data_IF_957315216990
#
_entry.id   IF_957315216990
#
_cell.length_a   1.000
_cell.length_b   1.000
_cell.length_c   1.000
_cell.angle_alpha   90.00
_cell.angle_beta   90.00
_cell.angle_gamma   90.00
#
_symmetry.space_group_name_H-M   'P 1'
#
loop_
_entity.id
_entity.type
_entity.pdbx_description
1 polymer ?
#
# COMPACT_ATOMS: atom_id res chain seq x y z
N UNK A 1 5.68 -9.00 -9.20
CA UNK A 1 6.47 -9.98 -8.59
C UNK A 1 7.80 -9.56 -9.08
N UNK A 2 8.69 -9.50 -7.56
CA UNK A 2 10.30 -9.14 -8.00
C UNK A 2 11.17 -10.09 -8.58
N UNK A 3 12.22 -9.52 -8.94
CA UNK A 3 12.92 -10.69 -9.38
C UNK A 3 13.24 -11.64 -8.38
N UNK A 4 13.98 -12.76 -8.55
CA UNK A 4 14.56 -13.82 -7.28
C UNK A 4 15.72 -12.98 -6.91
N UNK A 5 16.32 -12.48 -6.97
CA UNK A 5 17.42 -11.95 -6.38
C UNK A 5 17.20 -10.26 -6.17
N UNK A 6 16.57 -9.99 -4.95
CA UNK A 6 15.96 -8.70 -4.76
C UNK A 6 16.78 -7.71 -3.74
N UNK A 7 16.80 -6.88 -3.76
CA UNK A 7 17.36 -5.51 -2.94
C UNK A 7 17.84 -6.26 -1.76
N UNK A 8 19.22 -5.63 -1.59
CA UNK A 8 19.95 -5.82 -0.27
C UNK A 8 19.28 -4.55 0.70
N UNK A 9 18.30 -4.62 1.72
CA UNK A 9 18.23 -3.98 2.48
C UNK A 9 19.35 -2.60 2.85
N UNK A 10 19.96 -2.91 3.55
CA UNK A 10 21.55 -2.52 3.92
C UNK A 10 22.41 -1.69 3.21
N UNK A 11 21.87 -1.61 1.33
CA UNK A 11 22.64 -0.89 0.54
C UNK A 11 21.11 0.11 0.79
N UNK A 12 20.18 0.41 0.80
CA UNK A 12 19.12 1.28 0.73
C UNK A 12 18.45 1.69 2.04
N UNK A 13 19.02 1.23 3.08
CA UNK A 13 18.45 1.65 4.76
C UNK A 13 18.39 3.60 4.52
N UNK A 14 19.07 3.92 4.48
CA UNK A 14 19.09 5.22 4.77
C UNK A 14 18.00 5.66 4.09
N UNK A 15 17.99 5.91 2.35
CA UNK A 15 16.95 6.21 1.45
C UNK A 15 15.28 5.47 1.67
N UNK A 16 15.57 4.19 1.81
CA UNK A 16 14.26 3.75 2.22
C UNK A 16 13.40 4.32 3.69
N UNK A 17 14.30 4.64 4.72
CA UNK A 17 14.03 5.46 5.82
C UNK A 17 13.23 6.83 5.56
N UNK A 18 14.31 7.53 4.65
CA UNK A 18 13.24 8.86 4.18
C UNK A 18 12.17 8.82 3.80
N UNK A 19 12.37 7.82 2.84
CA UNK A 19 11.20 7.37 2.17
C UNK A 19 9.66 6.97 3.37
N UNK A 20 9.92 5.82 4.30
CA UNK A 20 9.00 5.75 4.95
C UNK A 20 8.69 6.72 6.26
N UNK A 21 9.66 7.62 6.61
CA UNK A 21 9.10 9.07 7.25
C UNK A 21 8.74 10.22 6.74
N UNK A 22 8.59 9.77 5.17
CA UNK A 22 7.98 10.81 4.65
C UNK A 22 6.28 10.61 4.95
N UNK A 23 5.48 11.55 5.13
CA UNK A 23 4.13 11.39 5.40
C UNK A 23 3.73 11.93 3.97
N UNK A 24 3.50 10.40 3.29
CA UNK A 24 2.53 10.30 2.00
C UNK A 24 2.77 8.79 1.95
N UNK A 25 2.02 8.19 0.68
CA UNK A 25 2.27 6.81 0.67
C UNK A 25 3.44 6.32 -0.11
N UNK A 26 4.08 5.78 0.47
CA UNK A 26 5.43 5.41 0.11
C UNK A 26 5.71 4.45 -0.65
N UNK A 27 4.61 3.75 -1.78
CA UNK A 27 4.66 2.32 -2.25
C UNK A 27 5.28 2.94 -3.77
N UNK A 28 4.67 3.86 -4.48
CA UNK A 28 5.43 4.43 -5.33
C UNK A 28 7.29 4.34 -5.68
N UNK A 29 7.55 5.21 -4.58
CA UNK A 29 9.05 5.29 -4.24
C UNK A 29 9.41 3.76 -3.79
N UNK A 30 9.14 2.83 -2.70
CA UNK A 30 9.28 1.97 -2.88
C UNK A 30 9.30 0.71 -4.07
N UNK A 31 8.19 0.56 -4.74
CA UNK A 31 8.92 0.17 -6.32
C UNK A 31 9.79 0.60 -6.83
N UNK A 32 10.15 1.86 -6.77
CA UNK A 32 11.49 2.08 -7.53
C UNK A 32 12.48 1.99 -6.82
N UNK A 33 12.70 1.68 -5.90
CA UNK A 33 13.59 1.13 -4.79
C UNK A 33 13.91 -0.49 -5.12
N UNK A 34 12.48 -1.06 -5.70
CA UNK A 34 12.76 -2.62 -5.86
C UNK A 34 13.64 -3.21 -6.95
N UNK A 35 13.62 -4.15 -7.13
CA UNK A 35 14.27 -5.01 -8.17
C UNK A 35 13.30 -5.13 -9.32
N UNK A 36 11.93 -4.60 -9.55
CA UNK A 36 11.76 -4.73 -10.82
C UNK A 36 10.75 -5.92 -10.99
N UNK A 37 9.92 -6.64 -12.54
CA UNK A 37 9.30 -7.38 -12.87
C UNK A 37 10.50 -8.46 -12.69
N UNK A 38 10.09 -9.96 -11.71
CA UNK A 38 10.16 -10.95 -12.19
C UNK A 38 10.03 -11.69 -13.73
N UNK A 39 11.03 -12.36 -14.13
CA UNK A 39 10.95 -13.31 -15.43
C UNK A 39 9.97 -13.77 -15.31
N UNK A 40 9.24 -14.62 -14.40
CA UNK A 40 8.20 -15.24 -14.39
C UNK A 40 7.06 -14.53 -14.34
N UNK A 41 6.49 -13.68 -15.06
CA UNK A 41 5.27 -13.27 -15.01
C UNK A 41 4.21 -13.53 -16.26
N UNK A 42 2.65 -13.63 -15.91
CA UNK A 42 1.58 -14.18 -16.28
C UNK A 42 1.03 -13.38 -17.63
N UNK A 43 2.07 -11.67 -17.79
CA UNK A 43 1.54 -11.30 -18.78
C UNK A 43 1.70 -11.23 -19.97
N UNK A 44 0.50 -10.89 -20.78
CA UNK A 44 0.33 -11.35 -22.79
C UNK A 44 1.09 -10.26 -23.61
N UNK A 45 2.37 -10.54 -23.17
CA UNK A 45 3.16 -9.44 -24.00
C UNK A 45 4.41 -10.24 -24.57
N UNK A 46 5.27 -9.52 -25.75
CA UNK A 46 6.25 -9.98 -26.29
C UNK A 46 7.11 -9.46 -26.16
N UNK A 47 7.47 -8.10 -24.46
CA UNK A 47 8.55 -7.61 -25.02
C UNK A 47 9.06 -8.33 -23.41
N UNK A 48 9.97 -8.25 -23.27
CA UNK A 48 10.56 -8.75 -22.39
C UNK A 48 10.65 -7.22 -21.36
N UNK A 49 9.68 -7.77 -19.81
CA UNK A 49 9.29 -6.23 -18.77
C UNK A 49 10.65 -6.95 -17.61
N UNK A 50 11.38 -7.77 -17.62
CA UNK A 50 12.26 -8.15 -16.67
C UNK A 50 13.24 -6.73 -16.00
N UNK A 51 12.77 -7.01 -14.87
CA UNK A 51 13.43 -5.78 -14.57
C UNK A 51 12.67 -4.54 -14.50
N UNK A 52 11.97 -4.08 -15.67
CA UNK A 52 11.10 -2.59 -15.20
C UNK A 52 10.06 -2.34 -13.77
N UNK A 53 10.22 -1.14 -13.84
CA UNK A 53 9.79 -0.78 -12.79
C UNK A 53 8.58 -0.36 -12.82
N UNK A 54 8.56 0.49 -14.22
CA UNK A 54 6.93 0.85 -14.07
C UNK A 54 5.88 0.13 -13.77
N UNK A 55 4.57 0.96 -13.23
CA UNK A 55 3.43 0.66 -12.23
C UNK A 55 2.65 -0.25 -13.32
N UNK A 56 2.36 -1.20 -12.81
CA UNK A 56 1.23 -2.18 -12.95
C UNK A 56 0.19 -1.60 -13.27
N UNK A 57 -0.70 -0.80 -12.69
CA UNK A 57 -1.84 -0.07 -12.66
C UNK A 57 -2.73 -1.21 -11.87
N UNK A 58 -2.20 -1.49 -11.42
CA UNK A 58 -3.10 -3.37 -10.67
C UNK A 58 -4.29 -2.49 -9.25
N UNK A 59 -4.33 -1.48 -9.14
CA UNK A 59 -5.20 -0.51 -8.17
C UNK A 59 -5.09 -1.57 -7.09
N UNK A 60 -4.44 -2.67 -6.42
CA UNK A 60 -4.26 -3.30 -4.81
C UNK A 60 -3.73 -1.86 -3.53
N UNK A 61 -2.79 -1.28 -3.82
CA UNK A 61 -2.32 -0.39 -3.39
C UNK A 61 -3.48 0.89 -3.25
N UNK A 62 -4.31 1.35 -3.47
CA UNK A 62 -5.56 2.36 -3.76
C UNK A 62 -7.03 1.47 -2.90
N UNK A 63 -7.02 0.32 -3.06
CA UNK A 63 -7.89 -0.22 -2.54
C UNK A 63 -7.64 -1.14 -1.11
N UNK A 64 -6.44 -1.28 -0.80
CA UNK A 64 -5.91 -1.05 0.42
C UNK A 64 -5.97 0.17 1.18
N UNK A 65 -5.98 1.18 1.18
CA UNK A 65 -5.82 2.57 1.53
C UNK A 65 -7.00 2.89 2.31
N UNK A 66 -7.16 2.60 3.67
CA UNK A 66 -8.24 2.90 5.07
C UNK A 66 -8.12 4.22 4.48
N UNK A 67 -7.25 4.35 4.59
CA UNK A 67 -7.20 6.50 4.58
C UNK A 67 -8.59 6.31 3.03
N UNK A 68 -8.38 6.27 1.90
CA UNK A 68 -9.23 6.17 0.83
C UNK A 68 -10.93 5.09 1.09
N UNK A 69 -10.81 4.25 1.89
CA UNK A 69 -11.84 3.61 2.65
C UNK A 69 -12.57 4.41 3.50
N UNK A 70 -12.59 5.42 4.05
CA UNK A 70 -13.14 6.48 4.72
C UNK A 70 -13.40 7.88 4.31
N UNK A 71 -12.60 7.42 2.68
CA UNK A 71 -12.93 9.15 2.15
C UNK A 71 -13.27 8.38 0.38
N UNK A 72 -14.44 7.96 0.46
CA UNK A 72 -14.91 7.15 -0.71
C UNK A 72 -15.11 8.61 -1.76
N UNK A 73 -15.31 9.83 -1.35
CA UNK A 73 -15.37 10.47 -2.73
C UNK A 73 -14.19 11.00 -2.78
N UNK A 74 -13.00 10.51 -2.55
CA UNK A 74 -11.64 11.18 -3.02
C UNK A 74 -11.30 9.13 -3.47
N UNK A 75 -11.46 8.63 -3.07
CA UNK A 75 -11.76 7.19 -3.98
C UNK A 75 -12.36 6.95 -5.15
N UNK A 76 -13.39 7.36 -4.92
CA UNK A 76 -13.82 7.71 -6.87
C UNK A 76 -13.24 8.89 -7.96
N UNK A 77 -12.47 9.35 -7.28
CA UNK A 77 -12.00 10.68 -7.82
C UNK A 77 -10.67 9.85 -8.84
N UNK A 78 -10.21 8.25 -8.11
CA UNK A 78 -9.02 7.55 -8.04
C UNK A 78 -9.34 6.81 -9.26
N UNK A 79 -10.44 6.90 -10.80
CA UNK A 79 -10.26 6.32 -12.03
C UNK A 79 -9.10 5.49 -12.09
N UNK A 80 -7.97 5.92 -11.79
CA UNK A 80 -6.44 5.98 -12.23
C UNK A 80 -5.88 4.63 -10.65
N UNK A 81 -6.23 3.37 -11.42
CA UNK A 81 -5.71 3.02 -10.16
C UNK A 81 -4.34 2.43 -10.24
N UNK A 82 -3.48 3.65 -10.11
CA UNK A 82 -1.75 3.66 -10.19
C UNK A 82 -1.21 3.71 -8.65
N UNK A 83 -0.26 3.25 -8.15
CA UNK A 83 0.94 3.89 -7.57
C UNK A 83 0.40 6.12 -6.88
N UNK A 84 1.52 6.14 -8.60
CA UNK A 84 0.86 7.61 -8.43
C UNK A 84 -0.13 8.28 -8.02
N UNK A 85 -1.12 7.63 -8.65
CA UNK A 85 -2.18 8.39 -8.38
C UNK A 85 -2.57 8.26 -6.64
N UNK A 86 -2.52 6.94 -5.85
CA UNK A 86 -2.14 6.82 -4.87
C UNK A 86 -1.78 8.21 -4.01
N UNK A 87 -0.52 8.27 -4.43
CA UNK A 87 0.52 9.28 -4.02
C UNK A 87 0.02 10.88 -4.21
N UNK A 88 -0.76 10.89 -5.15
CA UNK A 88 -1.18 12.70 -5.54
C UNK A 88 -2.65 12.51 -4.69
N UNK A 89 -3.52 11.62 -4.69
CA UNK A 89 -4.85 11.66 -4.07
C UNK A 89 -4.76 11.44 -2.41
N UNK A 90 -3.70 10.85 -1.79
CA UNK A 90 -4.14 10.89 0.03
C UNK A 90 -2.87 11.61 0.17
N UNK A 91 -1.68 11.93 -0.93
CA UNK A 91 -1.02 13.02 -0.10
C UNK A 91 -0.83 12.87 1.53
N UNK A 92 -0.30 14.16 1.82
CA UNK A 92 -0.25 14.25 3.28
C UNK A 92 -1.22 13.64 4.54
N UNK A 93 -2.24 13.32 3.82
CA UNK A 93 -3.24 12.86 4.90
C UNK A 93 -3.44 11.15 5.00
N UNK A 94 -1.57 10.83 4.25
CA UNK A 94 -1.71 9.34 4.66
C UNK A 94 -1.34 9.13 6.16
N UNK A 95 -1.82 7.94 6.70
CA UNK A 95 -1.93 7.36 7.85
C UNK A 95 -0.48 6.60 8.13
N UNK A 96 0.33 6.75 7.25
CA UNK A 96 1.56 5.99 7.17
C UNK A 96 1.52 4.16 7.45
N UNK A 97 0.44 3.63 7.55
CA UNK A 97 0.28 2.67 7.93
C UNK A 97 0.95 1.46 7.22
N UNK A 98 1.52 1.54 6.30
CA UNK A 98 2.44 1.13 5.01
C UNK A 98 1.95 0.03 3.97
N UNK A 99 0.18 -0.34 4.05
CA UNK A 99 -0.03 -1.41 3.65
C UNK A 99 -0.01 -1.74 2.47
N UNK A 100 0.25 0.04 1.76
CA UNK A 100 0.36 -0.04 0.10
C UNK A 100 1.27 -0.44 -0.26
N UNK A 101 2.37 -0.50 0.75
CA UNK A 101 3.76 -1.31 0.21
C UNK A 101 3.49 -2.81 0.43
N UNK A 102 3.13 -3.27 1.24
CA UNK A 102 2.66 -4.31 1.86
C UNK A 102 2.16 -5.81 0.56
N UNK A 103 0.87 -4.73 -0.19
CA UNK A 103 -0.02 -5.67 -1.16
C UNK A 103 0.79 -5.01 -2.49
N UNK A 104 1.84 -4.01 -2.39
CA UNK A 104 2.20 -4.15 -4.09
C UNK A 104 3.01 -5.33 -4.48
N UNK A 105 2.67 -5.42 -5.60
CA UNK A 105 3.10 -6.95 -6.01
C UNK A 105 4.51 -6.74 -6.74
N UNK A 106 5.13 -5.49 -6.76
CA UNK A 106 6.24 -5.14 -7.19
C UNK A 106 7.63 -4.17 -6.08
N UNK A 107 6.79 -4.58 -5.27
CA UNK A 107 7.53 -4.10 -4.14
C UNK A 107 8.71 -5.33 -3.10
N UNK A 108 9.71 -5.67 -4.01
CA UNK A 108 10.30 -6.89 -2.98
C UNK A 108 9.88 -7.20 -1.59
N UNK A 109 10.16 -8.18 -1.42
CA UNK A 109 10.02 -8.87 -0.48
C UNK A 109 10.58 -8.90 0.97
N UNK A 110 12.31 -8.08 0.25
CA UNK A 110 12.62 -7.54 1.28
C UNK A 110 12.62 -6.57 2.12
N UNK A 111 11.87 -5.37 1.24
CA UNK A 111 11.85 -3.98 1.49
C UNK A 111 10.17 -4.25 2.54
N UNK A 112 9.20 -5.47 2.16
CA UNK A 112 8.01 -5.47 2.55
C UNK A 112 8.61 -6.34 4.25
N UNK A 113 9.51 -7.14 4.60
CA UNK A 113 9.71 -7.55 5.54
C UNK A 113 10.81 -6.39 6.56
N UNK A 114 11.45 -5.18 5.73
CA UNK A 114 11.71 -4.62 6.63
C UNK A 114 10.74 -3.46 6.85
N UNK A 115 9.39 -3.36 6.74
CA UNK A 115 8.31 -2.51 6.80
C UNK A 115 8.51 -3.14 8.16
N UNK A 116 7.65 -4.73 8.06
CA UNK A 116 7.16 -5.35 8.95
C UNK A 116 7.66 -5.32 10.28
N UNK A 117 9.27 -5.26 10.26
CA UNK A 117 9.65 -5.59 11.06
C UNK A 117 10.19 -4.11 12.12
N UNK A 118 9.96 -3.47 11.48
CA UNK A 118 10.48 -2.22 11.86
C UNK A 118 9.28 -0.84 12.38
N UNK A 119 8.25 -1.17 11.48
CA UNK A 119 7.61 0.19 11.48
C UNK A 119 6.31 -0.26 11.37
N UNK A 120 5.34 -1.79 11.74
CA UNK A 120 4.24 -1.77 11.92
C UNK A 120 3.84 -2.03 13.59
N UNK A 121 4.74 -2.26 14.32
CA UNK A 121 4.62 -1.98 15.68
C UNK A 121 4.35 -0.25 16.31
N UNK A 122 4.82 0.52 15.47
CA UNK A 122 4.80 1.57 15.63
C UNK A 122 3.27 1.91 14.95
N UNK A 123 3.03 1.93 13.98
CA UNK A 123 1.82 2.28 13.09
C UNK A 123 0.21 1.76 13.84
N UNK A 124 0.73 0.16 14.31
CA UNK A 124 -0.91 -0.44 15.57
C UNK A 124 -1.09 0.60 16.43
N UNK A 125 -0.35 1.22 17.17
CA UNK A 125 -0.59 2.24 17.78
C UNK A 125 -1.29 3.31 17.58
N UNK A 126 -0.90 3.71 16.51
CA UNK A 126 -1.83 5.33 15.78
C UNK A 126 -2.96 4.22 15.20
N UNK A 127 -3.02 3.73 14.26
CA UNK A 127 -4.42 3.35 13.72
C UNK A 127 -5.32 2.61 14.70
N UNK A 128 -5.46 1.91 15.93
CA UNK A 128 -5.79 1.69 17.28
C UNK A 128 -6.63 3.41 17.92
N UNK A 129 -6.03 4.45 17.33
CA UNK A 129 -7.14 5.38 18.18
C UNK A 129 -7.69 6.12 16.83
N UNK A 130 -7.86 5.79 15.43
CA UNK A 130 -8.25 6.45 14.37
C UNK A 130 -9.62 5.33 13.68
N UNK A 131 -9.04 4.08 14.72
CA UNK A 131 -10.23 3.06 14.51
C UNK A 131 -11.18 2.90 15.41
N UNK A 132 -10.49 3.24 16.89
CA UNK A 132 -11.72 3.27 17.67
C UNK A 132 -12.32 4.57 18.16
N UNK A 133 -12.56 5.10 16.51
CA UNK A 133 -13.83 6.77 16.97
C UNK A 133 -14.87 5.96 16.95
N UNK A 134 -15.29 5.54 18.40
CA UNK A 134 -17.02 5.46 18.72
C UNK A 134 -17.62 5.88 18.24
N UNK A 135 -18.08 6.77 17.12
CA UNK A 135 -18.65 7.34 16.57
C UNK A 135 -19.56 7.04 15.24
N UNK A 136 -18.64 5.90 14.41
CA UNK A 136 -18.93 5.51 13.49
C UNK A 136 -19.58 4.14 13.92
N UNK A 137 -20.89 4.19 13.25
CA UNK A 137 -21.67 2.85 13.53
C UNK A 137 -21.53 1.52 13.28
N UNK A 138 -20.81 0.29 14.00
CA UNK A 138 -20.60 -0.80 13.79
C UNK A 138 -21.50 -1.38 12.98
N UNK A 139 -21.90 -1.34 11.53
CA UNK A 139 -22.28 -1.56 10.54
C UNK A 139 -23.00 -3.19 10.95
N UNK A 140 -21.81 -4.38 11.11
CA UNK A 140 -22.43 -5.45 11.05
C UNK A 140 -23.27 -5.76 12.19
N UNK A 141 -23.05 -4.58 13.67
CA UNK A 141 -24.32 -4.60 14.83
C UNK A 141 -25.77 -4.31 14.29
N UNK A 142 -25.55 -2.96 13.15
CA UNK A 142 -26.93 -2.52 12.74
C UNK A 142 -27.05 -3.53 11.88
N UNK A 143 -26.71 -4.14 11.26
CA UNK A 143 -26.86 -5.85 10.28
C UNK A 143 -28.14 -6.35 10.99
N UNK A 144 -27.00 -6.69 12.01
CA UNK A 144 -27.51 -7.94 13.04
C UNK A 144 -28.53 -7.84 13.87
N UNK A 145 -29.01 -6.43 14.24
CA UNK A 145 -29.91 -5.64 15.02
C UNK A 145 -31.35 -6.05 13.92
N UNK A 146 -31.13 -5.42 12.92
CA UNK A 146 -32.12 -5.30 11.63
C UNK A 146 -32.54 -6.45 11.03
N UNK A 147 -31.98 -7.57 11.32
CA UNK A 147 -32.38 -9.30 10.88
C UNK A 147 -32.80 -9.60 12.18
N UNK A 148 -32.80 -8.82 12.94
CA UNK A 148 -32.97 -9.64 14.48
C UNK A 148 -34.86 -9.44 14.89
N UNK A 149 -34.89 -8.14 14.11
CA UNK A 149 -36.11 -7.56 14.19
C UNK A 149 -36.92 -7.71 13.38
N UNK A 150 -37.32 -8.70 12.60
CA UNK A 150 -38.40 -9.29 11.78
C UNK A 150 -38.61 -10.74 12.67
#
# INVERSE_FOLDING_TARGET
MPLPVQRDIKEIEAILNEILNTRCPPVGRCRLLSSGFGTAHALNIAENISGHKECLGCGNCVDICPFLSREPARRDKTEQRTSMALESTVGEDCDLCHACVLVCPQVDTTIKNYVVNHRMVEVMSRLGRRIADEDEPDLDLFLEEAVSAE
#
